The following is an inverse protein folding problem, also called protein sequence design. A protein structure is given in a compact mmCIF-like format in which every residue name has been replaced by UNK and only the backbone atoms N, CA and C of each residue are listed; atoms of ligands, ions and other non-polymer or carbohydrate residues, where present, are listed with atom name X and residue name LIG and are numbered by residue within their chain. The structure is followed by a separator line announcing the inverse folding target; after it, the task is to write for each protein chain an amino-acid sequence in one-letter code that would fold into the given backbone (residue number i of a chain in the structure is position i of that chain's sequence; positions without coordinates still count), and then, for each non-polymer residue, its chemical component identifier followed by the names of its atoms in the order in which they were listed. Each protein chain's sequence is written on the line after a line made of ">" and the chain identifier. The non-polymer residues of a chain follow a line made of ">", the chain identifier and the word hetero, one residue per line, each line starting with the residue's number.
data_IF_414464339973
#
_entry.id   IF_414464339973
#
_cell.length_a   1.000
_cell.length_b   1.000
_cell.length_c   1.000
_cell.angle_alpha   90.00
_cell.angle_beta   90.00
_cell.angle_gamma   90.00
#
_symmetry.space_group_name_H-M   'P 1'
#
loop_
_entity.id
_entity.type
_entity.pdbx_description
1 polymer ?
#
# COMPACT_ATOMS: atom_id res chain seq x y z
N UNK A 1 12.98 -0.97 0.51
CA UNK A 1 13.30 -1.49 -0.53
C UNK A 1 15.32 -1.44 -0.56
N UNK A 2 15.56 0.03 0.03
CA UNK A 2 16.97 0.31 0.23
C UNK A 2 17.57 -0.62 1.15
N UNK A 3 17.05 -0.80 2.36
CA UNK A 3 17.99 -1.49 3.13
C UNK A 3 17.92 -2.50 4.05
N UNK A 4 16.59 -3.35 3.25
CA UNK A 4 16.29 -4.73 3.72
C UNK A 4 16.61 -5.39 1.98
N UNK A 5 16.17 -7.04 2.03
CA UNK A 5 16.44 -7.37 1.00
C UNK A 5 14.92 -7.75 0.54
N UNK A 6 13.91 -7.27 1.64
CA UNK A 6 12.04 -7.19 0.94
C UNK A 6 11.94 -7.28 -0.75
N UNK A 7 10.94 -8.17 -1.16
CA UNK A 7 10.73 -7.92 -2.16
C UNK A 7 9.26 -6.82 -2.75
N UNK A 8 8.86 -6.64 -1.83
CA UNK A 8 7.05 -6.83 -1.41
C UNK A 8 6.78 -5.91 -0.40
N UNK A 9 6.27 -4.68 -0.21
CA UNK A 9 5.24 -3.94 0.39
C UNK A 9 4.11 -4.18 0.61
N UNK A 10 3.63 -4.78 1.65
CA UNK A 10 1.84 -4.52 2.33
C UNK A 10 1.63 -3.06 2.65
N UNK A 11 0.70 -2.80 2.54
CA UNK A 11 -0.57 -1.71 2.98
C UNK A 11 -1.94 -1.88 3.17
N UNK A 12 -2.23 -1.92 3.91
CA UNK A 12 -4.37 -1.55 4.38
C UNK A 12 -4.62 -0.83 4.50
N UNK A 13 -5.83 -0.12 4.01
CA UNK A 13 -6.79 1.01 4.67
C UNK A 13 -8.03 0.75 4.71
N UNK A 14 -9.03 1.43 5.67
CA UNK A 14 -9.98 1.42 6.13
C UNK A 14 -10.56 1.79 4.80
N UNK A 15 -11.68 1.12 4.13
CA UNK A 15 -12.65 1.01 2.68
C UNK A 15 -13.04 2.52 3.00
N UNK A 16 -13.33 3.24 4.16
CA UNK A 16 -13.55 4.45 4.54
C UNK A 16 -12.99 5.53 4.99
N UNK A 17 -11.77 5.02 4.95
CA UNK A 17 -10.54 6.22 4.78
C UNK A 17 -9.84 6.63 3.49
N UNK A 18 -10.85 7.62 2.90
CA UNK A 18 -9.80 8.15 1.13
C UNK A 18 -8.93 8.77 0.98
N UNK A 19 -8.92 9.75 2.31
CA UNK A 19 -7.37 9.80 2.44
C UNK A 19 -6.22 9.40 2.62
N UNK A 20 -6.00 8.37 3.34
CA UNK A 20 -4.89 7.50 3.34
C UNK A 20 -4.85 6.64 2.09
N UNK A 21 -6.04 6.01 1.29
CA UNK A 21 -6.43 5.52 -0.22
C UNK A 21 -5.20 6.61 -1.01
N UNK A 22 -5.65 7.99 -1.01
CA UNK A 22 -5.11 8.87 -2.22
C UNK A 22 -3.43 8.65 -1.66
N UNK A 23 -2.77 9.00 -0.58
CA UNK A 23 -0.95 8.77 0.03
C UNK A 23 -1.00 7.50 -0.98
N UNK A 24 -1.55 6.49 -0.13
CA UNK A 24 -0.73 5.34 -0.56
C UNK A 24 -0.97 4.88 -2.53
N UNK A 25 -1.85 5.25 -3.11
CA UNK A 25 -1.78 5.53 -4.83
C UNK A 25 -0.38 6.27 -4.78
N UNK A 26 -0.93 7.67 -4.31
CA UNK A 26 0.55 8.71 -4.84
C UNK A 26 2.17 8.02 -4.58
N UNK A 27 1.96 7.45 -3.53
CA UNK A 27 3.37 6.37 -3.55
C UNK A 27 3.62 5.14 -3.83
N UNK A 28 2.67 5.00 -5.16
CA UNK A 28 2.97 3.87 -6.21
C UNK A 28 2.59 2.49 -5.89
N UNK A 29 1.76 2.34 -4.79
CA UNK A 29 0.93 1.13 -4.77
C UNK A 29 -0.39 0.97 -4.93
N UNK A 30 -0.21 -0.08 -5.59
CA UNK A 30 -0.98 -0.73 -6.17
C UNK A 30 -2.04 -1.64 -5.52
N UNK A 31 -3.48 -1.68 -5.78
CA UNK A 31 -4.76 -2.00 -5.36
C UNK A 31 -4.36 -4.14 -5.44
N UNK A 32 -4.43 -4.43 -4.20
CA UNK A 32 -4.46 -5.59 -4.27
C UNK A 32 -5.57 -6.98 -3.74
N UNK A 33 -6.61 -5.92 -3.71
CA UNK A 33 -7.90 -6.68 -3.61
C UNK A 33 -7.98 -5.86 -1.97
N UNK A 34 -9.77 -6.37 -1.81
CA UNK A 34 -10.26 -5.95 -0.31
C UNK A 34 -9.92 -7.29 0.74
N UNK A 35 -10.81 -7.40 2.02
CA UNK A 35 -11.17 -8.16 2.91
C UNK A 35 -11.28 -6.85 4.18
N UNK A 36 -11.31 -8.51 5.09
CA UNK A 36 -11.48 -8.19 6.35
C UNK A 36 -10.32 -7.52 7.95
N UNK A 37 -9.93 -6.32 8.33
CA UNK A 37 -9.42 -7.19 9.19
C UNK A 37 -9.35 -6.80 10.77
N UNK A 38 -8.63 -7.66 11.87
CA UNK A 38 -9.81 -6.91 13.15
C UNK A 38 -9.00 -5.95 13.60
N UNK A 39 -10.10 -5.11 14.08
CA UNK A 39 -9.51 -3.19 14.47
C UNK A 39 -9.75 -4.02 16.32
N UNK A 40 -8.82 -3.87 17.14
CA UNK A 40 -8.97 -3.66 18.48
C UNK A 40 -10.41 -3.02 18.70
N UNK A 41 -10.73 -1.51 18.42
CA UNK A 41 -11.91 -0.79 18.53
C UNK A 41 -13.21 -0.88 18.10
N UNK A 42 -12.79 -1.71 17.24
CA UNK A 42 -14.39 -1.72 16.14
C UNK A 42 -14.33 -3.38 15.31
N UNK A 43 -13.48 -4.04 16.18
CA UNK A 43 -13.78 -5.78 15.50
C UNK A 43 -13.69 -5.89 14.32
N UNK A 44 -14.16 -6.77 13.69
CA UNK A 44 -14.22 -6.76 11.75
C UNK A 44 -14.58 -5.86 11.42
N UNK A 45 -13.22 -5.13 10.40
CA UNK A 45 -13.63 -4.02 9.55
C UNK A 45 -13.23 -4.28 8.29
N UNK A 46 -13.77 -3.85 7.31
CA UNK A 46 -13.72 -3.90 5.56
C UNK A 46 -12.38 -2.53 5.41
N UNK A 47 -11.04 -3.54 5.01
CA UNK A 47 -10.40 -2.78 4.22
C UNK A 47 -9.75 -3.43 3.45
N UNK A 48 -9.21 -2.28 2.48
CA UNK A 48 -8.31 -2.16 1.18
C UNK A 48 -6.86 -2.79 1.27
N UNK A 49 -6.71 -3.48 0.27
CA UNK A 49 -5.41 -4.16 0.15
C UNK A 49 -4.22 -3.74 -1.05
N UNK A 50 -3.30 -3.34 -0.70
CA UNK A 50 -2.25 -2.70 -1.12
C UNK A 50 -1.17 -3.38 -1.51
N UNK A 51 -0.31 -3.47 -2.79
CA UNK A 51 1.09 -4.11 -3.11
C UNK A 51 1.65 -3.54 -3.76
N UNK A 52 2.77 -2.96 -3.31
CA UNK A 52 4.13 -2.34 -4.14
C UNK A 52 5.22 -2.95 -4.17
N UNK A 53 5.74 -3.65 -5.33
CA UNK A 53 7.35 -3.92 -5.99
C UNK A 53 8.56 -3.50 -5.63
N UNK A 54 9.38 -3.96 -5.35
CA UNK A 54 10.70 -3.65 -5.33
C UNK A 54 11.10 -3.57 -7.05
N UNK A 55 10.33 -3.62 -7.77
CA UNK A 55 10.83 -3.46 -9.38
C UNK A 55 9.59 -2.16 -9.48
N UNK A 56 8.37 -1.96 -8.94
CA UNK A 56 8.01 -1.23 -9.51
C UNK A 56 7.78 0.77 -8.67
N UNK A 57 8.87 0.13 -7.44
CA UNK A 57 9.56 1.26 -6.99
C UNK A 57 10.52 1.66 -7.27
N UNK A 58 11.36 1.18 -8.19
CA UNK A 58 12.82 1.37 -8.91
C UNK A 58 12.64 1.65 -9.52
N UNK A 59 11.57 1.81 -10.61
CA UNK A 59 11.27 2.62 -11.78
C UNK A 59 10.53 3.90 -11.44
N UNK A 60 9.49 3.92 -10.04
CA UNK A 60 9.12 5.14 -9.79
C UNK A 60 10.25 5.84 -9.40
N UNK A 61 11.34 5.53 -8.64
CA UNK A 61 12.47 6.38 -8.08
C UNK A 61 13.52 6.71 -9.35
N UNK A 62 13.35 6.15 -10.58
CA UNK A 62 14.38 6.53 -11.58
C UNK A 62 13.81 7.32 -12.55
N UNK A 63 12.35 7.26 -12.53
CA UNK A 63 11.38 8.50 -13.45
C UNK A 63 11.57 9.69 -12.96
N UNK A 64 11.53 10.17 -11.64
CA UNK A 64 12.05 11.40 -10.95
C UNK A 64 13.49 12.51 -11.23
N UNK A 65 14.25 11.31 -11.85
CA UNK A 65 15.70 11.62 -12.25
C UNK A 65 15.43 12.46 -13.80
N UNK A 66 14.66 11.67 -14.86
CA UNK A 66 14.29 12.12 -15.96
C UNK A 66 13.36 13.69 -16.01
#
# INVERSE_FOLDING_TARGET
>A
FQKTSIQVLHASTRVINPASRRVIHKCGFQYAGQGMLNSIVAGQVPVERYRLDRKTWTSLRNWVHF
#
